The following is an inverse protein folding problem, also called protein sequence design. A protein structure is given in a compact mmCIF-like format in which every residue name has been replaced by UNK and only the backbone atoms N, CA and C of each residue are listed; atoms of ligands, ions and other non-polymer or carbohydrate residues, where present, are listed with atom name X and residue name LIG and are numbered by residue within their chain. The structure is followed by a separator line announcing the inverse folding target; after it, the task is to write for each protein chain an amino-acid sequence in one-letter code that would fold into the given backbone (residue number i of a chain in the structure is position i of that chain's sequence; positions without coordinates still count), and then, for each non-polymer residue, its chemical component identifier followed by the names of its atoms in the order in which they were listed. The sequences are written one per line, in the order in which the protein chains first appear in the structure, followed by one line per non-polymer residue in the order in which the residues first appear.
data_IF_902524243457
#
_entry.id   IF_902524243457
#
_cell.length_a   1.000
_cell.length_b   1.000
_cell.length_c   1.000
_cell.angle_alpha   90.00
_cell.angle_beta   90.00
_cell.angle_gamma   90.00
#
_symmetry.space_group_name_H-M   'P 1'
#
loop_
_entity.id
_entity.type
_entity.pdbx_description
1 polymer ?
#
# COMPACT_ATOMS: atom_id res chain seq x y z
N UNK A 1 -49.20 -21.76 26.64
CA UNK A 1 -48.06 -20.85 27.10
C UNK A 1 -47.11 -20.53 25.89
N UNK A 2 -46.58 -18.93 25.52
CA UNK A 2 -46.16 -18.90 24.28
C UNK A 2 -44.73 -18.65 24.01
N UNK A 3 -43.93 -19.45 24.02
CA UNK A 3 -42.81 -19.66 23.97
C UNK A 3 -42.09 -19.20 22.79
N UNK A 4 -42.95 -18.82 21.96
CA UNK A 4 -42.37 -18.90 20.08
C UNK A 4 -41.62 -18.05 19.64
N UNK A 5 -41.59 -16.42 20.41
CA UNK A 5 -41.25 -15.14 19.66
C UNK A 5 -39.62 -14.93 20.11
N UNK A 6 -39.18 -15.58 20.67
CA UNK A 6 -37.62 -15.35 21.31
C UNK A 6 -36.80 -16.09 20.80
N UNK A 7 -36.41 -16.67 20.04
CA UNK A 7 -35.56 -16.91 18.80
C UNK A 7 -35.82 -16.25 17.99
N UNK A 8 -37.04 -15.62 17.36
CA UNK A 8 -37.02 -14.51 16.24
C UNK A 8 -35.83 -13.31 16.34
N UNK A 9 -36.31 -12.67 17.69
CA UNK A 9 -35.54 -11.86 18.02
C UNK A 9 -33.95 -12.10 18.07
N UNK A 10 -33.79 -13.15 18.69
CA UNK A 10 -32.35 -13.82 18.86
C UNK A 10 -31.47 -13.77 17.49
N UNK A 11 -32.05 -14.02 16.40
CA UNK A 11 -31.60 -14.42 15.09
C UNK A 11 -31.71 -12.84 14.57
N UNK A 12 -32.64 -12.28 14.72
CA UNK A 12 -32.57 -10.60 14.19
C UNK A 12 -31.75 -9.90 14.46
N UNK A 13 -31.23 -10.22 16.00
CA UNK A 13 -29.47 -9.73 17.00
C UNK A 13 -28.29 -10.21 15.94
N UNK A 14 -28.58 -11.19 15.79
CA UNK A 14 -27.09 -12.22 15.44
C UNK A 14 -26.90 -11.45 14.14
N UNK A 15 -27.97 -11.57 13.42
CA UNK A 15 -27.92 -10.75 12.16
C UNK A 15 -27.63 -9.36 11.81
N UNK A 16 -27.93 -8.78 12.80
CA UNK A 16 -27.38 -7.04 12.37
C UNK A 16 -25.99 -6.86 13.08
N UNK A 17 -25.59 -7.87 14.09
CA UNK A 17 -23.94 -8.03 14.72
C UNK A 17 -23.16 -7.96 13.13
N UNK A 18 -23.48 -9.36 12.75
CA UNK A 18 -22.82 -9.79 11.24
C UNK A 18 -22.73 -8.72 10.56
N UNK A 19 -24.06 -8.11 10.05
CA UNK A 19 -23.82 -6.99 9.03
C UNK A 19 -23.24 -5.64 9.69
N UNK A 20 -23.28 -5.76 10.85
CA UNK A 20 -22.42 -4.30 10.84
C UNK A 20 -20.85 -4.80 11.39
N UNK A 21 -20.38 -5.62 11.38
CA UNK A 21 -18.94 -6.63 11.35
C UNK A 21 -18.77 -6.36 10.23
N UNK A 22 -19.51 -7.01 9.11
CA UNK A 22 -19.30 -6.77 7.59
C UNK A 22 -18.84 -5.43 7.36
N UNK A 23 -20.10 -4.84 7.44
CA UNK A 23 -19.67 -3.07 7.28
C UNK A 23 -18.87 -2.84 7.70
N UNK A 24 -18.08 -2.78 9.20
CA UNK A 24 -16.82 -2.20 9.58
C UNK A 24 -15.89 -2.97 8.76
N UNK A 25 -15.71 -4.39 8.54
CA UNK A 25 -14.51 -4.74 7.60
C UNK A 25 -14.51 -4.05 6.46
N UNK A 26 -15.37 -3.64 5.64
CA UNK A 26 -14.95 -3.05 4.69
C UNK A 26 -14.84 -1.58 4.65
N UNK A 27 -15.26 -0.98 5.77
CA UNK A 27 -14.93 0.41 5.88
C UNK A 27 -13.84 0.93 5.83
N UNK A 28 -13.22 -0.37 6.98
CA UNK A 28 -11.69 -0.15 7.06
C UNK A 28 -10.90 -0.37 6.11
N UNK A 29 -10.92 -1.58 5.51
CA UNK A 29 -10.05 -2.19 4.70
C UNK A 29 -10.06 -1.10 3.01
N UNK A 30 -11.10 -0.33 3.20
CA UNK A 30 -11.16 0.28 1.86
C UNK A 30 -10.84 2.04 1.98
N UNK A 31 -10.69 2.26 3.73
CA UNK A 31 -9.56 3.64 3.67
C UNK A 31 -8.36 4.01 3.12
N UNK A 32 -8.22 4.79 1.78
CA UNK A 32 -7.38 5.20 0.89
C UNK A 32 -6.34 6.05 2.06
N UNK A 33 -5.70 5.85 2.01
CA UNK A 33 -4.21 6.66 2.81
C UNK A 33 -4.20 8.11 2.22
N UNK A 34 -4.16 9.50 2.85
CA UNK A 34 -3.99 10.30 2.15
C UNK A 34 -2.51 11.01 2.25
N UNK A 35 -2.25 11.48 0.70
CA UNK A 35 -0.87 11.44 0.67
C UNK A 35 -0.22 12.92 0.84
N UNK A 36 -1.36 13.53 1.65
CA UNK A 36 -0.97 15.23 2.31
C UNK A 36 -0.20 14.59 3.89
N UNK A 37 -0.20 13.68 4.30
CA UNK A 37 0.57 12.99 5.08
C UNK A 37 1.16 12.38 5.03
N UNK A 38 1.82 12.49 3.98
CA UNK A 38 3.48 11.65 3.47
C UNK A 38 4.52 13.30 3.29
N UNK A 39 5.91 12.60 3.53
CA UNK A 39 6.80 13.31 3.13
C UNK A 39 6.91 12.95 1.44
N UNK A 40 6.84 14.13 0.84
CA UNK A 40 7.18 14.10 -0.54
C UNK A 40 8.86 13.96 -0.93
N UNK A 41 9.45 13.24 -1.47
CA UNK A 41 10.92 12.93 -1.59
C UNK A 41 10.98 12.93 -2.85
N UNK A 42 10.18 12.63 -4.07
CA UNK A 42 10.85 13.40 -5.38
C UNK A 42 9.66 13.12 -6.52
N UNK A 43 9.52 13.03 -7.75
CA UNK A 43 8.77 13.24 -8.37
C UNK A 43 9.38 12.46 -10.04
N UNK A 44 9.09 11.48 -10.70
CA UNK A 44 9.45 11.43 -12.31
C UNK A 44 8.24 11.49 -13.17
N UNK A 45 8.54 11.13 -14.07
CA UNK A 45 7.33 11.14 -15.36
C UNK A 45 8.04 9.70 -16.43
N UNK A 46 6.56 9.44 -16.53
CA UNK A 46 6.29 8.22 -17.62
C UNK A 46 5.34 8.21 -18.44
N UNK A 47 5.50 7.45 -19.69
CA UNK A 47 4.06 7.65 -20.49
C UNK A 47 3.23 6.50 -19.67
N UNK A 48 1.90 6.75 -20.39
CA UNK A 48 0.84 6.09 -19.50
C UNK A 48 0.90 4.83 -20.54
N UNK A 49 0.22 4.04 -19.82
CA UNK A 49 -0.03 2.41 -20.65
C UNK A 49 -0.35 1.65 -19.23
N UNK A 50 0.14 0.56 -19.40
CA UNK A 50 0.27 -0.76 -18.82
C UNK A 50 1.25 -0.62 -17.67
N UNK A 51 1.20 -0.14 -16.46
CA UNK A 51 2.34 -0.10 -15.31
C UNK A 51 2.07 -1.05 -14.76
N UNK A 52 3.27 -1.19 -14.63
CA UNK A 52 3.93 -2.33 -13.31
C UNK A 52 5.10 -2.02 -12.28
N UNK A 53 4.84 -2.27 -10.95
CA UNK A 53 5.69 -1.75 -9.96
C UNK A 53 6.65 -2.90 -9.61
N UNK A 54 7.59 -2.97 -9.57
CA UNK A 54 8.82 -4.08 -8.63
C UNK A 54 9.51 -3.11 -7.61
N UNK A 55 9.19 -4.03 -6.21
CA UNK A 55 9.92 -3.81 -5.03
C UNK A 55 11.46 -4.19 -4.80
N UNK A 56 12.16 -3.84 -4.05
CA UNK A 56 13.43 -4.35 -3.59
C UNK A 56 14.22 -3.90 -2.68
N UNK A 57 14.90 -4.23 -1.48
CA UNK A 57 16.38 -4.11 -1.30
C UNK A 57 17.25 -2.99 -1.71
N UNK A 58 17.68 -1.80 -1.65
CA UNK A 58 19.28 -1.50 -2.39
C UNK A 58 20.14 -1.65 -1.53
N UNK A 59 20.27 -1.41 -0.09
CA UNK A 59 21.12 -1.68 1.19
C UNK A 59 21.45 -2.78 1.07
N UNK A 60 21.35 -3.05 2.57
CA UNK A 60 21.44 -4.47 3.51
C UNK A 60 20.35 -4.90 3.45
N UNK A 61 20.12 -6.31 3.30
CA UNK A 61 19.28 -7.10 3.85
C UNK A 61 19.39 -7.13 4.83
N UNK A 62 18.56 -6.16 6.13
CA UNK A 62 18.61 -6.99 7.88
C UNK A 62 17.71 -6.74 8.20
N UNK A 63 16.91 -6.94 7.30
CA UNK A 63 15.18 -7.34 8.08
C UNK A 63 14.24 -6.12 7.95
N UNK A 64 14.36 -5.23 6.77
CA UNK A 64 13.35 -4.14 6.71
C UNK A 64 11.57 -4.83 6.35
N UNK A 65 10.85 -4.44 6.76
CA UNK A 65 9.51 -4.29 6.45
C UNK A 65 8.67 -3.15 6.03
N UNK A 66 7.70 -2.82 4.81
CA UNK A 66 7.05 -1.87 4.51
C UNK A 66 5.80 -2.20 4.52
N UNK A 67 4.84 -1.16 4.55
CA UNK A 67 3.70 -0.69 3.71
C UNK A 67 3.51 0.01 2.46
N UNK A 68 3.51 -0.64 1.35
CA UNK A 68 3.29 0.12 0.16
C UNK A 68 2.44 0.60 -0.59
N UNK A 69 1.95 1.23 -0.53
CA UNK A 69 0.99 2.21 -1.27
C UNK A 69 0.76 2.68 -2.53
N UNK A 70 -0.10 2.31 -3.21
CA UNK A 70 -0.26 3.06 -4.91
C UNK A 70 -1.80 4.08 -4.72
N UNK A 71 -1.65 5.32 -4.97
CA UNK A 71 -3.02 5.93 -5.09
C UNK A 71 -3.78 5.80 -4.02
N UNK A 72 -2.99 5.88 -2.69
CA UNK A 72 -4.10 5.66 -1.63
C UNK A 72 -3.72 4.14 -1.31
N UNK A 73 -4.29 3.49 -2.20
CA UNK A 73 -4.72 2.38 -2.01
C UNK A 73 -3.28 1.22 -1.50
N UNK A 74 -3.49 0.33 -0.16
CA UNK A 74 -2.71 -0.15 -0.15
C UNK A 74 -2.47 -1.69 -0.59
N UNK A 75 -0.93 -1.50 -1.36
CA UNK A 75 -0.83 -2.58 -2.35
C UNK A 75 0.11 -4.18 -1.93
N UNK A 76 0.93 -3.77 -0.68
CA UNK A 76 1.05 -4.52 0.23
C UNK A 76 1.31 -3.89 1.64
N UNK A 77 1.16 -4.97 2.65
CA UNK A 77 1.26 -4.72 3.86
C UNK A 77 2.27 -5.96 4.68
N UNK A 78 2.98 -5.33 5.08
CA UNK A 78 4.01 -5.52 6.11
C UNK A 78 4.96 -6.64 5.00
N UNK A 79 5.32 -5.95 3.73
CA UNK A 79 6.42 -6.48 2.96
C UNK A 79 7.68 -6.68 3.51
N UNK A 80 8.17 -7.70 3.63
CA UNK A 80 9.69 -7.78 3.96
C UNK A 80 10.52 -7.55 2.49
N UNK A 81 11.62 -6.98 2.65
CA UNK A 81 11.85 -6.74 1.68
C UNK A 81 13.39 -7.20 1.19
N UNK A 82 13.91 -7.83 0.31
CA UNK A 82 14.65 -8.72 0.01
C UNK A 82 15.53 -8.18 -1.39
N UNK A 83 16.87 -8.16 -1.61
CA UNK A 83 17.76 -8.14 -2.55
C UNK A 83 17.31 -8.39 -4.23
N UNK A 84 16.79 -9.56 -3.84
CA UNK A 84 16.71 -10.73 -4.62
C UNK A 84 15.53 -11.72 -4.50
N UNK A 85 14.72 -12.19 -5.16
CA UNK A 85 13.86 -11.26 -6.06
C UNK A 85 13.30 -10.40 -5.74
N UNK A 86 12.78 -9.52 -6.35
CA UNK A 86 11.98 -8.15 -6.57
C UNK A 86 10.62 -8.56 -6.20
N UNK A 87 9.83 -7.89 -5.19
CA UNK A 87 8.66 -7.78 -5.30
C UNK A 87 7.53 -7.46 -6.40
N UNK A 88 7.09 -8.32 -6.82
CA UNK A 88 6.31 -7.23 -8.15
C UNK A 88 4.54 -6.93 -8.20
N UNK A 89 4.45 -6.10 -8.96
CA UNK A 89 3.19 -5.85 -8.74
C UNK A 89 2.50 -5.08 -10.04
N UNK A 90 1.07 -5.80 -10.86
CA UNK A 90 0.63 -4.94 -11.62
C UNK A 90 -0.44 -4.10 -11.58
N UNK A 91 -0.19 -2.83 -11.61
CA UNK A 91 -1.16 -1.65 -11.61
C UNK A 91 -2.19 -1.31 -12.60
N UNK A 92 -1.89 -2.09 -13.72
CA UNK A 92 -2.56 -2.14 -14.30
C UNK A 92 -2.46 -1.04 -15.62
N UNK A 93 -3.52 -0.86 -16.09
CA UNK A 93 -3.62 0.51 -17.15
C UNK A 93 -3.89 2.03 -16.65
N UNK A 94 -3.18 2.59 -16.78
CA UNK A 94 -3.56 3.85 -16.22
C UNK A 94 -3.63 5.18 -17.24
N UNK A 95 -4.40 6.00 -16.88
CA UNK A 95 -4.83 6.98 -17.26
C UNK A 95 -3.28 8.44 -16.96
N UNK A 96 -3.08 9.11 -17.96
CA UNK A 96 -2.45 10.39 -17.66
C UNK A 96 -3.04 10.96 -16.83
N UNK A 97 -1.62 12.20 -15.91
CA UNK A 97 -2.24 12.31 -14.64
C UNK A 97 -0.86 12.19 -13.67
N UNK A 98 -1.44 12.55 -12.07
CA UNK A 98 -0.68 12.26 -11.29
C UNK A 98 -0.93 11.29 -9.85
N UNK A 99 0.21 10.38 -10.27
CA UNK A 99 0.15 9.09 -9.25
C UNK A 99 0.82 9.17 -8.35
N UNK A 100 0.80 8.28 -7.50
CA UNK A 100 1.64 8.11 -5.85
C UNK A 100 1.66 6.66 -5.89
N UNK A 101 3.32 6.82 -4.97
CA UNK A 101 3.54 6.03 -4.28
C UNK A 101 4.11 6.24 -3.00
N UNK A 102 3.54 5.48 -2.28
CA UNK A 102 4.05 5.72 -0.59
C UNK A 102 4.08 5.10 0.07
N UNK A 103 5.29 5.18 0.83
CA UNK A 103 5.72 3.94 1.74
C UNK A 103 5.75 4.39 2.63
N UNK A 104 5.31 3.34 4.50
CA UNK A 104 5.57 3.25 5.08
C UNK A 104 6.71 2.09 6.44
N UNK A 105 7.44 2.56 7.01
CA UNK A 105 8.68 1.43 7.76
C UNK A 105 7.42 0.90 8.60
N UNK A 106 7.69 -0.19 8.62
CA UNK A 106 7.36 -1.01 9.22
C UNK A 106 8.14 -1.81 10.54
N UNK A 107 9.34 -1.81 10.05
CA UNK A 107 10.77 -2.60 10.59
C UNK A 107 11.73 -1.77 10.22
N UNK A 108 12.46 -1.11 10.38
CA UNK A 108 14.28 -0.79 9.86
C UNK A 108 15.14 -1.65 9.49
N UNK A 109 14.71 -2.91 10.22
CA UNK A 109 16.30 -3.74 10.46
C UNK A 109 16.96 -3.58 11.64
N UNK A 110 18.23 -3.67 11.10
CA UNK A 110 19.53 -3.59 12.13
C UNK A 110 20.19 -2.44 11.67
N UNK A 111 20.09 -2.05 10.08
CA UNK A 111 20.99 -1.09 9.85
C UNK A 111 20.58 0.96 9.18
N UNK A 112 19.32 1.39 10.20
CA UNK A 112 19.01 2.60 9.72
C UNK A 112 17.62 2.22 9.47
N UNK A 113 17.45 3.34 8.34
CA UNK A 113 15.88 3.88 7.28
C UNK A 113 15.57 1.96 6.64
N UNK A 114 14.18 1.75 6.44
CA UNK A 114 14.05 0.65 5.70
C UNK A 114 14.27 1.42 4.21
N UNK A 115 15.23 0.81 3.12
CA UNK A 115 15.30 1.44 1.81
C UNK A 115 14.85 0.72 0.38
N UNK A 116 13.48 0.96 0.59
CA UNK A 116 12.97 0.04 -0.20
C UNK A 116 13.21 1.07 -1.94
N UNK A 117 13.96 0.03 -3.17
CA UNK A 117 13.76 0.72 -4.36
C UNK A 117 12.75 -0.14 -5.27
N UNK A 118 12.50 0.85 -6.01
CA UNK A 118 11.19 1.20 -6.32
C UNK A 118 11.41 1.13 -8.21
N UNK A 119 11.02 0.33 -8.84
CA UNK A 119 10.71 0.41 -10.20
C UNK A 119 9.53 0.07 -10.38
N UNK A 120 9.12 1.68 -11.38
CA UNK A 120 7.64 1.42 -12.16
C UNK A 120 8.18 1.82 -13.48
N UNK A 121 7.14 0.92 -14.51
CA UNK A 121 7.85 0.80 -15.62
C UNK A 121 6.39 0.77 -16.53
N UNK A 122 6.53 0.87 -17.75
CA UNK A 122 5.10 1.03 -18.95
C UNK A 122 5.50 -0.37 -19.49
N UNK A 123 6.55 -0.71 -19.76
CA UNK A 123 6.84 -2.24 -20.21
C UNK A 123 7.56 -1.51 -21.57
N UNK A 124 8.01 -0.56 -21.41
CA UNK A 124 8.53 0.26 -22.74
C UNK A 124 10.01 1.00 -22.17
N UNK A 125 9.69 2.01 -21.12
CA UNK A 125 9.97 2.50 -20.17
C UNK A 125 9.93 2.83 -18.64
N UNK A 126 11.08 3.05 -18.12
CA UNK A 126 11.16 2.32 -16.75
C UNK A 126 11.79 3.67 -15.95
N UNK A 127 11.14 3.68 -14.62
CA UNK A 127 12.11 4.76 -13.77
C UNK A 127 12.42 3.96 -12.30
N UNK A 128 13.56 4.06 -11.88
CA UNK A 128 13.87 3.88 -10.63
C UNK A 128 14.19 4.92 -9.14
N UNK A 129 13.37 4.46 -8.12
CA UNK A 129 12.90 5.17 -6.92
C UNK A 129 13.78 4.72 -6.04
N UNK A 130 14.83 5.80 -4.99
CA UNK A 130 14.81 5.04 -3.80
C UNK A 130 14.51 6.07 -3.09
N UNK A 131 13.71 5.13 -2.08
CA UNK A 131 12.87 5.51 -1.14
C UNK A 131 13.53 5.26 0.46
N UNK A 132 13.93 6.46 1.13
CA UNK A 132 14.13 6.24 2.97
C UNK A 132 12.83 6.32 3.62
N UNK A 133 12.26 5.27 4.63
CA UNK A 133 11.40 4.93 5.53
C UNK A 133 11.42 4.75 6.85
N UNK A 134 11.09 5.67 8.11
CA UNK A 134 11.41 5.86 9.54
C UNK A 134 10.10 5.45 9.75
N UNK A 135 10.40 4.48 10.75
CA UNK A 135 9.22 4.13 11.68
C UNK A 135 8.74 5.23 12.26
N UNK A 136 9.20 6.05 13.18
CA UNK A 136 8.59 7.08 13.88
C UNK A 136 8.69 8.38 13.20
N UNK A 137 8.82 7.90 11.73
CA UNK A 137 8.73 9.48 11.27
C UNK A 137 7.49 9.75 10.10
N UNK A 138 7.18 10.53 9.72
CA UNK A 138 6.13 10.74 8.58
C UNK A 138 6.19 10.09 7.16
N UNK A 139 5.13 8.84 7.22
CA UNK A 139 5.58 8.14 5.85
C UNK A 139 6.10 8.50 4.57
N UNK A 140 7.10 7.89 3.92
CA UNK A 140 7.28 9.06 2.31
C UNK A 140 6.63 8.53 1.47
N UNK A 141 6.94 9.23 0.38
CA UNK A 141 5.86 9.09 -0.88
C UNK A 141 7.08 9.89 -2.08
N UNK A 142 6.35 9.32 -3.66
CA UNK A 142 6.78 9.75 -4.43
C UNK A 142 5.95 10.35 -5.62
N UNK A 143 6.05 11.29 -6.05
CA UNK A 143 4.84 11.44 -7.15
C UNK A 143 5.36 10.68 -8.79
N UNK A 144 4.82 10.20 -9.38
CA UNK A 144 4.57 9.79 -11.00
C UNK A 144 3.75 10.18 -11.69
N UNK A 145 3.98 11.47 -12.45
CA UNK A 145 3.35 12.29 -13.69
C UNK A 145 3.13 10.79 -15.30
N UNK A 146 2.13 10.47 -14.99
CA UNK A 146 2.10 10.04 -16.56
C UNK A 146 1.30 10.79 -17.75
N UNK A 147 2.22 10.96 -18.59
CA UNK A 147 1.71 11.81 -20.07
C UNK A 147 1.20 11.01 -21.26
#
# INVERSE_FOLDING_TARGET
MPQKNSNKYLLIILLIIILSAVGYYFFTKNKKADFKNFTLQGQTELNAGKIGMKVWDYSAEDGDSIQVYFDGKLIADSLAIFNDPPSEYKLGRLSAGEHWIGVKAINEGTMGAASPHVRISNGRDSFDIDIEAWIDSIPSSWKVILK
#
